data_IF_054217489610
#
_entry.id   IF_054217489610
#
_cell.length_a   1.000
_cell.length_b   1.000
_cell.length_c   1.000
_cell.angle_alpha   90.00
_cell.angle_beta   90.00
_cell.angle_gamma   90.00
#
_symmetry.space_group_name_H-M   'P 1'
#
loop_
_entity.id
_entity.type
_entity.pdbx_description
1 polymer ?
#
# COMPACT_ATOMS: atom_id res chain seq x y z
N UNK A 1 25.84 3.53 13.00
CA UNK A 1 24.63 2.68 14.48
C UNK A 1 23.37 2.94 14.01
N UNK A 2 22.55 3.84 12.56
CA UNK A 2 21.23 3.65 13.09
C UNK A 2 20.24 2.33 12.27
N UNK A 3 20.96 1.02 11.86
CA UNK A 3 19.94 0.14 11.24
C UNK A 3 19.82 -0.93 12.17
N UNK A 4 20.28 -1.01 13.38
CA UNK A 4 20.05 -2.03 14.47
C UNK A 4 18.71 -1.58 14.84
N UNK A 5 17.86 -0.89 14.68
CA UNK A 5 16.77 -0.25 15.18
C UNK A 5 15.25 -1.01 14.49
N UNK A 6 15.85 -1.09 13.22
CA UNK A 6 14.89 -1.94 12.00
C UNK A 6 14.05 -2.96 12.57
N UNK A 7 13.29 -2.95 12.85
CA UNK A 7 12.40 -4.71 12.63
C UNK A 7 12.35 -5.35 11.83
N UNK A 8 13.03 -6.73 11.50
CA UNK A 8 12.38 -7.18 10.42
C UNK A 8 10.89 -7.74 10.27
N UNK A 9 10.73 -7.51 9.08
CA UNK A 9 9.67 -8.51 8.82
C UNK A 9 9.58 -10.02 8.78
N UNK A 10 8.50 -10.46 8.61
CA UNK A 10 8.42 -12.06 9.05
C UNK A 10 8.82 -12.40 7.19
N UNK A 11 9.30 -13.50 7.37
CA UNK A 11 9.67 -13.85 6.05
C UNK A 11 9.20 -15.21 5.88
N UNK A 12 7.94 -15.33 4.70
CA UNK A 12 7.11 -16.33 4.59
C UNK A 12 7.53 -17.24 3.60
N UNK A 13 7.06 -18.91 3.55
CA UNK A 13 7.29 -19.51 2.70
C UNK A 13 6.53 -19.17 1.49
N UNK A 14 7.05 -18.69 0.25
CA UNK A 14 6.51 -18.56 -0.83
C UNK A 14 5.52 -19.45 -1.36
N UNK A 15 5.73 -20.82 -1.67
CA UNK A 15 4.42 -22.14 -1.37
C UNK A 15 3.43 -22.18 -0.82
N UNK A 16 3.05 -21.09 0.10
CA UNK A 16 2.10 -20.82 0.49
C UNK A 16 0.96 -20.14 0.00
N UNK A 17 -0.19 -20.31 0.09
CA UNK A 17 -1.39 -19.72 -0.27
C UNK A 17 -1.08 -18.34 -0.17
N UNK A 18 -1.48 -16.93 -1.02
CA UNK A 18 -1.36 -15.90 -0.92
C UNK A 18 -2.34 -15.55 0.30
N UNK A 19 -2.85 -15.68 0.46
CA UNK A 19 -4.39 -14.92 1.60
C UNK A 19 -3.58 -15.63 3.07
N UNK A 20 -2.99 -17.36 3.31
CA UNK A 20 -2.33 -17.47 4.21
C UNK A 20 -1.30 -16.73 4.56
N UNK A 21 -0.17 -16.16 3.31
CA UNK A 21 0.83 -15.53 3.43
C UNK A 21 1.07 -14.28 3.97
N UNK A 22 -0.33 -13.39 3.24
CA UNK A 22 -0.71 -12.35 3.87
C UNK A 22 -0.84 -12.13 5.39
N UNK A 23 -1.76 -12.83 6.02
CA UNK A 23 -1.75 -13.29 7.37
C UNK A 23 -0.91 -13.41 7.94
N UNK A 24 0.08 -14.55 7.77
CA UNK A 24 1.52 -14.42 8.23
C UNK A 24 2.37 -13.57 8.37
N UNK A 25 2.31 -12.62 7.42
CA UNK A 25 3.33 -11.52 7.12
C UNK A 25 2.87 -10.00 8.03
N UNK A 26 0.91 -9.97 8.01
CA UNK A 26 0.93 -9.21 9.26
C UNK A 26 1.19 -8.95 10.67
N UNK A 27 0.98 -10.76 10.90
CA UNK A 27 1.09 -10.74 12.11
C UNK A 27 2.26 -11.05 13.19
N UNK A 28 3.38 -10.45 12.62
CA UNK A 28 5.00 -10.06 13.18
C UNK A 28 5.40 -10.44 14.73
N UNK A 29 4.18 -9.87 15.58
CA UNK A 29 4.22 -9.73 16.74
C UNK A 29 3.90 -10.98 17.63
N UNK A 30 2.93 -11.60 16.99
CA UNK A 30 2.57 -12.68 17.93
C UNK A 30 3.02 -14.08 17.18
N UNK A 31 3.63 -14.18 16.37
CA UNK A 31 4.56 -15.49 15.95
C UNK A 31 5.52 -15.71 16.47
N UNK A 32 5.18 -17.49 16.85
CA UNK A 32 6.40 -18.15 17.47
C UNK A 32 7.87 -18.35 16.62
N UNK A 33 9.06 -18.29 17.08
CA UNK A 33 10.35 -18.20 16.25
C UNK A 33 10.08 -20.19 15.87
N UNK A 34 10.17 -20.13 14.44
CA UNK A 34 10.53 -21.35 13.58
C UNK A 34 11.74 -22.61 14.74
N UNK A 35 13.10 -21.76 15.46
CA UNK A 35 13.76 -22.27 16.12
C UNK A 35 13.40 -23.12 17.37
N UNK A 36 11.91 -22.47 17.96
CA UNK A 36 11.51 -23.24 18.90
C UNK A 36 10.51 -24.78 18.77
N UNK A 37 10.13 -25.44 19.68
CA UNK A 37 9.30 -26.58 19.94
C UNK A 37 7.58 -25.79 19.64
N UNK A 38 7.62 -26.71 18.88
CA UNK A 38 5.87 -26.08 18.36
C UNK A 38 5.33 -25.70 19.46
N UNK A 39 4.61 -24.97 19.45
CA UNK A 39 3.55 -24.17 20.42
C UNK A 39 2.75 -25.54 20.99
N UNK A 40 2.57 -26.20 22.26
CA UNK A 40 1.20 -26.58 22.46
C UNK A 40 -0.12 -26.45 22.23
N UNK A 41 -0.86 -26.88 21.57
CA UNK A 41 -1.99 -26.79 21.12
C UNK A 41 -3.02 -25.65 22.55
N UNK A 42 -3.28 -24.94 22.54
CA UNK A 42 -4.36 -23.99 23.45
C UNK A 42 -5.03 -24.47 24.12
N UNK A 43 -5.21 -25.32 24.94
CA UNK A 43 -6.67 -26.13 25.76
C UNK A 43 -7.90 -25.28 25.82
N UNK A 44 -7.70 -24.77 25.36
CA UNK A 44 -9.01 -23.42 25.13
C UNK A 44 -8.87 -22.94 23.41
N UNK A 45 -8.40 -23.85 22.44
CA UNK A 45 -8.32 -23.51 21.36
C UNK A 45 -7.98 -21.61 20.66
N UNK A 46 -6.70 -21.21 21.30
CA UNK A 46 -6.40 -19.79 21.20
C UNK A 46 -6.82 -18.61 22.05
N UNK A 47 -7.96 -19.23 22.69
CA UNK A 47 -8.80 -18.16 23.81
C UNK A 47 -8.05 -17.52 24.76
N UNK A 48 -7.40 -16.50 25.20
CA UNK A 48 -6.54 -15.71 25.98
C UNK A 48 -7.88 -14.99 27.07
N UNK A 49 -7.47 -15.50 28.40
CA UNK A 49 -8.69 -14.76 29.42
C UNK A 49 -8.83 -13.15 29.20
N UNK A 50 -7.82 -12.56 28.45
CA UNK A 50 -8.17 -11.13 27.65
C UNK A 50 -8.98 -10.95 27.05
N UNK A 51 -9.07 -11.75 25.81
CA UNK A 51 -10.31 -12.09 25.26
C UNK A 51 -11.43 -12.48 25.69
N UNK A 52 -12.36 -13.37 26.82
CA UNK A 52 -13.08 -13.14 27.66
C UNK A 52 -13.20 -11.91 28.47
N UNK A 53 -12.49 -11.26 29.18
CA UNK A 53 -12.73 -9.76 29.64
C UNK A 53 -12.77 -8.65 28.77
N UNK A 54 -12.64 -8.60 27.54
CA UNK A 54 -12.62 -7.38 26.41
C UNK A 54 -13.73 -7.86 25.71
N UNK A 55 -14.69 -8.79 26.04
CA UNK A 55 -16.12 -8.96 25.69
C UNK A 55 -17.12 -8.30 26.04
N UNK A 56 -16.65 -8.73 27.57
CA UNK A 56 -17.60 -8.26 28.60
C UNK A 56 -17.89 -6.79 28.54
N UNK A 57 -17.34 -5.83 27.76
CA UNK A 57 -17.52 -4.32 28.11
C UNK A 57 -18.53 -3.93 26.52
N UNK A 58 -18.39 -4.65 25.53
CA UNK A 58 -18.48 -4.49 24.12
C UNK A 58 -20.08 -5.35 23.98
N UNK A 59 -20.11 -6.46 24.40
CA UNK A 59 -21.16 -7.11 24.91
C UNK A 59 -22.21 -6.55 26.06
N UNK A 60 -22.05 -5.30 26.98
CA UNK A 60 -22.61 -4.58 27.45
C UNK A 60 -23.31 -3.02 26.76
N UNK A 61 -22.23 -2.92 25.72
CA UNK A 61 -22.82 -1.75 24.96
C UNK A 61 -23.20 -1.93 23.67
N UNK A 62 -23.40 -3.53 23.16
CA UNK A 62 -24.70 -4.07 22.65
C UNK A 62 -26.28 -4.30 23.37
N UNK A 63 -25.73 -4.49 24.77
CA UNK A 63 -27.16 -4.67 25.65
C UNK A 63 -27.69 -3.34 25.28
N UNK A 64 -26.99 -1.93 25.69
CA UNK A 64 -28.05 -0.69 25.89
C UNK A 64 -28.31 -0.18 24.60
N UNK A 65 -27.01 -0.16 24.15
CA UNK A 65 -27.09 0.65 22.66
C UNK A 65 -26.88 0.03 21.53
N UNK A 66 -27.38 -0.95 20.82
CA UNK A 66 -27.20 -1.82 19.43
C UNK A 66 -27.17 -1.38 18.41
N UNK A 67 -27.69 -0.40 18.30
CA UNK A 67 -28.09 1.01 17.38
C UNK A 67 -26.20 1.07 16.95
N UNK A 68 -25.55 1.38 18.12
CA UNK A 68 -24.27 1.92 17.74
C UNK A 68 -23.11 0.89 17.62
N UNK A 69 -23.60 -0.58 18.52
CA UNK A 69 -22.16 -1.34 18.80
C UNK A 69 -22.71 -2.15 17.10
N UNK A 70 -23.49 -2.51 16.51
CA UNK A 70 -23.89 -3.70 15.78
C UNK A 70 -23.98 -3.17 14.24
N UNK A 71 -23.22 -1.90 13.51
CA UNK A 71 -22.94 -1.48 12.61
C UNK A 71 -21.57 -2.05 12.85
N UNK A 72 -20.78 -1.52 14.10
CA UNK A 72 -19.55 -1.76 13.79
C UNK A 72 -19.12 -3.62 14.04
N UNK A 73 -19.87 -4.02 14.17
CA UNK A 73 -19.39 -5.78 13.95
C UNK A 73 -20.19 -6.03 13.04
N UNK A 74 -21.28 -6.05 12.46
CA UNK A 74 -21.53 -6.57 10.93
C UNK A 74 -21.53 -6.05 9.89
N UNK A 75 -21.12 -5.04 10.07
CA UNK A 75 -20.85 -3.67 8.43
C UNK A 75 -21.70 -2.74 8.78
N UNK A 76 -21.67 -1.89 8.24
CA UNK A 76 -22.40 -0.48 8.17
C UNK A 76 -23.81 -0.45 7.99
N UNK A 77 -24.13 -1.45 6.87
CA UNK A 77 -25.33 -1.51 6.35
C UNK A 77 -26.01 -2.75 7.03
N UNK A 78 -25.89 -3.59 6.90
CA UNK A 78 -26.62 -4.54 7.71
C UNK A 78 -26.91 -4.40 9.16
N UNK A 79 -25.68 -3.95 9.72
CA UNK A 79 -25.51 -3.60 11.37
C UNK A 79 -25.99 -2.57 11.83
N UNK A 80 -26.49 -1.36 11.13
CA UNK A 80 -27.31 -0.63 11.40
C UNK A 80 -28.90 -0.85 11.33
N UNK A 81 -29.05 -1.32 9.94
CA UNK A 81 -30.89 -2.40 10.10
C UNK A 81 -31.31 -3.11 11.35
N UNK A 82 -30.20 -4.21 11.94
CA UNK A 82 -30.23 -4.98 12.59
C UNK A 82 -30.19 -4.20 13.90
N UNK A 83 -29.16 -3.22 14.18
CA UNK A 83 -29.23 -2.47 15.52
C UNK A 83 -30.62 -1.44 15.59
N UNK A 84 -31.18 -0.54 14.85
CA UNK A 84 -32.31 -0.43 14.77
C UNK A 84 -33.40 -0.89 15.24
N UNK A 85 -33.76 -2.15 14.90
CA UNK A 85 -34.84 -3.17 15.32
C UNK A 85 -34.50 -3.22 16.60
N UNK A 86 -33.36 -3.83 16.94
CA UNK A 86 -32.86 -4.23 18.50
C UNK A 86 -33.48 -3.38 19.14
N UNK A 87 -32.98 -1.61 19.13
CA UNK A 87 -32.97 -0.46 19.84
C UNK A 87 -34.59 -0.28 20.38
N UNK A 88 -35.35 -0.25 19.13
CA UNK A 88 -36.66 -0.61 19.37
C UNK A 88 -37.92 -1.46 20.22
N UNK A 89 -37.16 -2.52 20.06
CA UNK A 89 -37.82 -3.79 21.03
C UNK A 89 -36.98 -3.17 22.22
N UNK A 90 -36.05 -3.17 22.66
CA UNK A 90 -35.21 -2.49 24.13
C UNK A 90 -36.76 -1.46 24.44
N UNK A 91 -36.96 -0.23 24.09
CA UNK A 91 -37.70 0.98 23.89
C UNK A 91 -38.62 0.72 23.85
N UNK A 92 -39.60 -0.51 23.41
CA UNK A 92 -40.63 -0.94 23.73
C UNK A 92 -41.50 -1.86 24.61
N UNK A 93 -39.72 -2.49 25.11
CA UNK A 93 -39.82 -3.21 26.44
C UNK A 93 -40.32 -2.43 27.69
N UNK A 94 -39.30 -1.46 27.64
CA UNK A 94 -39.55 -0.17 28.94
C UNK A 94 -40.93 0.46 28.52
N UNK A 95 -41.49 1.20 27.52
CA UNK A 95 -42.89 1.32 27.42
C UNK A 95 -43.94 0.92 27.87
N UNK A 96 -44.22 -0.38 27.45
CA UNK A 96 -45.24 -1.07 27.78
C UNK A 96 -45.03 -2.16 29.30
N UNK A 97 -43.84 -2.35 29.50
CA UNK A 97 -43.83 -3.59 30.46
C UNK A 97 -43.49 -2.93 31.54
N UNK A 98 -42.72 -1.38 31.86
CA UNK A 98 -42.12 -1.17 32.99
C UNK A 98 -40.50 -1.44 32.83
N UNK A 99 -39.84 -1.32 34.20
CA UNK A 99 -38.51 -1.41 34.07
C UNK A 99 -37.86 -2.94 34.48
N UNK A 100 -38.77 -3.89 34.77
CA UNK A 100 -38.61 -5.71 35.27
C UNK A 100 -38.37 -6.04 33.52
N UNK A 101 -39.53 -5.77 32.52
CA UNK A 101 -38.90 -6.75 31.46
C UNK A 101 -38.18 -5.53 30.33
N UNK A 102 -37.66 -4.08 30.37
CA UNK A 102 -36.58 -4.09 29.89
C UNK A 102 -35.21 -4.28 30.52
N UNK A 103 -34.80 -4.53 31.91
CA UNK A 103 -33.62 -4.92 32.12
C UNK A 103 -33.78 -6.88 31.76
N UNK A 104 -34.67 -7.17 32.05
CA UNK A 104 -34.85 -8.80 31.08
C UNK A 104 -34.04 -9.03 30.00
N UNK A 105 -35.14 -7.63 28.97
CA UNK A 105 -35.10 -7.64 27.79
C UNK A 105 -33.34 -7.09 27.52
N UNK A 106 -32.44 -6.08 28.41
CA UNK A 106 -31.27 -5.57 27.80
C UNK A 106 -30.33 -7.20 28.52
N UNK A 107 -30.55 -7.30 29.60
CA UNK A 107 -29.87 -8.24 30.03
C UNK A 107 -29.88 -10.07 29.16
N UNK A 108 -30.93 -9.99 28.26
CA UNK A 108 -30.45 -10.71 27.10
C UNK A 108 -29.63 -10.75 26.08
N UNK A 109 -29.90 -9.71 25.53
CA UNK A 109 -29.03 -9.43 24.58
C UNK A 109 -27.77 -9.43 25.19
N UNK A 110 -27.41 -8.53 26.00
CA UNK A 110 -26.19 -8.21 26.49
C UNK A 110 -25.58 -10.30 26.49
N UNK A 111 -25.97 -11.35 27.01
CA UNK A 111 -26.12 -12.30 27.17
C UNK A 111 -25.80 -13.32 25.89
N UNK A 112 -26.65 -12.94 24.76
CA UNK A 112 -26.78 -13.28 23.59
C UNK A 112 -25.70 -12.52 22.71
N UNK A 113 -25.21 -11.31 23.03
CA UNK A 113 -24.00 -10.80 22.34
C UNK A 113 -22.89 -10.98 22.68
N UNK A 114 -22.97 -11.20 24.60
CA UNK A 114 -21.61 -11.80 24.75
C UNK A 114 -21.07 -12.93 24.32
N UNK A 115 -22.61 -13.69 24.25
CA UNK A 115 -22.19 -15.79 23.66
C UNK A 115 -21.80 -15.53 22.10
N UNK A 116 -22.23 -14.83 21.21
CA UNK A 116 -22.06 -14.42 20.37
C UNK A 116 -20.65 -13.81 19.74
N UNK A 117 -20.39 -12.78 20.46
CA UNK A 117 -18.77 -12.30 20.63
C UNK A 117 -17.90 -13.03 21.01
N UNK A 118 -17.95 -13.99 22.00
CA UNK A 118 -17.45 -15.16 22.62
C UNK A 118 -17.30 -16.49 21.26
N UNK A 119 -18.60 -16.80 20.29
CA UNK A 119 -18.09 -18.11 19.43
C UNK A 119 -17.88 -17.12 17.99
N UNK A 120 -18.04 -15.85 17.62
CA UNK A 120 -17.68 -15.67 16.47
C UNK A 120 -16.98 -14.37 16.12
N UNK A 121 -17.05 -13.59 17.54
CA UNK A 121 -16.62 -11.99 17.22
C UNK A 121 -14.63 -12.06 17.95
N UNK A 122 -14.27 -13.12 18.87
CA UNK A 122 -13.10 -13.58 18.84
C UNK A 122 -12.67 -14.04 17.33
N UNK A 123 -12.86 -14.07 16.48
CA UNK A 123 -11.91 -14.53 15.17
C UNK A 123 -10.45 -15.42 15.97
N UNK A 124 -10.52 -16.66 15.63
CA UNK A 124 -9.26 -16.96 15.81
C UNK A 124 -7.98 -16.49 15.39
N UNK A 125 -7.07 -16.26 16.85
CA UNK A 125 -5.83 -15.85 15.86
C UNK A 125 -5.50 -16.66 14.34
N UNK A 126 -6.14 -16.55 13.20
CA UNK A 126 -5.75 -17.15 12.19
C UNK A 126 -4.73 -17.67 11.91
N UNK A 127 -3.68 -16.11 12.24
CA UNK A 127 -2.49 -16.32 11.99
C UNK A 127 -1.72 -17.04 12.99
N UNK A 128 -2.14 -17.10 14.54
CA UNK A 128 -1.55 -18.38 15.24
C UNK A 128 -1.67 -19.97 14.95
N UNK A 129 -3.49 -20.05 14.39
CA UNK A 129 -3.19 -21.33 13.86
C UNK A 129 -2.55 -21.70 12.34
N UNK A 130 -2.56 -21.08 11.44
CA UNK A 130 -1.64 -20.71 10.53
C UNK A 130 -0.59 -21.11 10.61
N UNK A 131 0.34 -20.16 11.58
CA UNK A 131 1.72 -20.14 12.37
C UNK A 131 1.63 -21.49 13.11
N UNK A 132 1.17 -22.52 13.52
CA UNK A 132 1.36 -23.80 14.27
C UNK A 132 0.91 -25.02 12.96
N UNK A 133 0.03 -24.79 12.25
CA UNK A 133 -0.29 -25.76 10.86
C UNK A 133 1.06 -25.51 9.77
N UNK A 134 1.76 -24.25 9.88
CA UNK A 134 2.82 -23.97 8.93
C UNK A 134 4.41 -23.70 9.87
N UNK A 135 4.24 -24.16 10.67
CA UNK A 135 5.13 -23.96 11.79
C UNK A 135 6.73 -24.52 10.91
N UNK A 136 8.08 -23.66 10.96
CA UNK A 136 8.90 -23.72 10.05
C UNK A 136 8.83 -23.57 8.80
N UNK A 137 7.72 -23.01 7.87
CA UNK A 137 7.39 -22.31 6.54
C UNK A 137 7.49 -20.83 6.86
N UNK A 138 7.56 -20.51 7.53
CA UNK A 138 8.23 -18.88 8.56
C UNK A 138 9.41 -18.84 9.76
N UNK A 139 10.01 -17.60 8.84
CA UNK A 139 11.05 -16.72 10.28
C UNK A 139 10.77 -15.65 10.65
N UNK A 140 10.79 -15.53 11.72
CA UNK A 140 11.17 -14.05 12.41
C UNK A 140 12.35 -13.59 13.11
N UNK A 141 11.75 -12.67 13.20
CA UNK A 141 13.67 -11.57 13.79
C UNK A 141 14.41 -12.14 14.79
N UNK A 142 13.78 -12.93 15.95
CA UNK A 142 14.34 -14.01 16.96
C UNK A 142 15.46 -14.95 16.16
N UNK A 143 14.80 -15.43 14.88
CA UNK A 143 15.47 -16.71 14.17
C UNK A 143 16.60 -16.62 13.77
N UNK A 144 16.99 -14.79 13.64
CA UNK A 144 18.44 -14.83 12.99
C UNK A 144 18.94 -13.98 13.91
N UNK A 145 19.04 -14.71 15.53
CA UNK A 145 19.82 -14.79 16.36
C UNK A 145 20.56 -13.26 16.56
N UNK A 146 21.15 -13.23 18.00
CA UNK A 146 21.60 -11.69 18.86
C UNK A 146 22.89 -11.51 18.03
N UNK A 147 23.48 -10.15 18.27
CA UNK A 147 24.61 -9.99 18.34
C UNK A 147 25.61 -10.88 19.37
N UNK A 148 25.17 -11.71 20.23
CA UNK A 148 26.18 -12.68 21.17
C UNK A 148 26.97 -13.83 20.38
N UNK A 149 26.16 -14.29 18.74
CA UNK A 149 26.64 -15.19 18.13
C UNK A 149 27.84 -14.22 17.02
N UNK A 150 27.77 -13.55 16.72
CA UNK A 150 28.85 -12.51 16.06
C UNK A 150 30.10 -13.27 16.14
N UNK A 151 30.88 -13.48 17.42
CA UNK A 151 32.35 -14.39 17.57
C UNK A 151 32.16 -15.69 16.97
N UNK A 152 31.73 -16.23 17.09
CA UNK A 152 31.13 -17.89 16.61
C UNK A 152 31.14 -17.35 15.12
N UNK A 153 30.69 -16.71 14.31
CA UNK A 153 29.78 -16.68 13.02
C UNK A 153 30.41 -15.38 11.87
N UNK A 154 31.18 -14.49 12.76
CA UNK A 154 31.70 -13.55 12.14
C UNK A 154 31.39 -12.29 11.87
N UNK A 155 29.86 -12.48 11.65
CA UNK A 155 28.83 -11.84 10.69
C UNK A 155 27.82 -11.59 11.85
N UNK A 156 26.70 -10.32 11.45
CA UNK A 156 25.50 -10.36 12.08
C UNK A 156 24.61 -10.86 10.87
N UNK A 157 23.71 -12.20 11.99
CA UNK A 157 22.68 -12.79 10.58
C UNK A 157 21.77 -12.24 10.56
N UNK A 158 21.32 -11.42 11.36
CA UNK A 158 20.04 -10.07 11.54
C UNK A 158 20.72 -9.57 10.43
N UNK A 159 21.42 -9.02 10.44
CA UNK A 159 21.91 -7.80 9.60
C UNK A 159 22.02 -8.10 8.02
N UNK A 160 22.31 -9.44 7.50
CA UNK A 160 22.44 -10.13 6.42
C UNK A 160 20.72 -10.06 6.22
N UNK A 161 20.23 -10.60 6.73
CA UNK A 161 18.43 -11.02 6.14
C UNK A 161 17.86 -9.30 6.34
N UNK A 162 18.35 -8.04 6.86
CA UNK A 162 17.69 -7.04 6.80
C UNK A 162 18.09 -6.14 5.57
N UNK A 163 19.28 -6.33 4.81
CA UNK A 163 19.59 -6.02 3.77
C UNK A 163 19.40 -6.67 2.87
N UNK A 164 18.82 -8.09 2.91
CA UNK A 164 18.33 -8.61 1.97
C UNK A 164 17.14 -8.49 1.45
N UNK A 165 15.98 -8.40 2.92
CA UNK A 165 14.89 -7.51 2.71
C UNK A 165 14.94 -6.09 1.54
N UNK A 166 15.94 -5.27 2.30
CA UNK A 166 16.17 -4.05 1.71
C UNK A 166 15.77 -3.73 0.09
N UNK A 167 17.21 -5.31 -0.01
CA UNK A 167 17.57 -4.91 -1.88
C UNK A 167 16.24 -6.14 -2.48
N UNK A 168 15.77 -7.13 -1.93
CA UNK A 168 14.25 -6.94 -2.64
C UNK A 168 13.15 -6.42 -2.58
N UNK A 169 12.51 -5.68 -1.39
CA UNK A 169 11.82 -4.50 -1.15
C UNK A 169 12.12 -3.02 -2.72
N UNK A 170 13.64 -3.25 -2.51
CA UNK A 170 13.85 -2.12 -3.12
C UNK A 170 13.44 -2.43 -4.88
N UNK A 171 13.87 -3.65 -5.48
CA UNK A 171 13.69 -4.24 -6.70
C UNK A 171 11.96 -4.49 -6.65
N UNK A 172 11.25 -4.96 -6.07
CA UNK A 172 9.75 -5.20 -6.02
C UNK A 172 9.11 -4.08 -5.69
N UNK A 173 9.47 -2.63 -5.45
CA UNK A 173 8.81 -1.64 -5.51
C UNK A 173 9.08 -0.86 -6.37
N UNK A 174 10.26 -0.75 -7.14
CA UNK A 174 10.72 0.06 -8.29
C UNK A 174 9.48 0.45 -9.16
N UNK A 175 9.47 1.70 -9.58
CA UNK A 175 8.39 1.87 -10.59
C UNK A 175 8.98 1.47 -11.87
N UNK A 176 10.26 1.01 -12.41
CA UNK A 176 10.35 0.34 -13.79
C UNK A 176 9.90 -1.24 -13.65
N UNK A 177 9.93 -2.00 -12.73
CA UNK A 177 9.47 -3.13 -11.97
C UNK A 177 7.87 -3.00 -12.06
N UNK A 178 7.11 -1.96 -11.92
CA UNK A 178 5.42 -1.87 -11.46
C UNK A 178 5.18 -1.36 -13.49
N UNK A 179 6.24 -1.11 -13.75
CA UNK A 179 5.92 -0.46 -15.28
C UNK A 179 5.97 -2.19 -16.22
N UNK A 180 6.24 -2.81 -15.46
CA UNK A 180 6.69 -4.11 -16.35
C UNK A 180 7.62 -3.87 -17.49
N UNK A 181 8.89 -2.91 -17.47
CA UNK A 181 9.64 -3.02 -17.99
C UNK A 181 11.21 -4.18 -17.64
N UNK A 182 10.99 -4.55 -16.39
CA UNK A 182 11.95 -5.53 -16.05
C UNK A 182 10.55 -6.83 -16.12
N UNK A 183 11.73 -7.92 -16.40
CA UNK A 183 10.96 -9.35 -15.98
C UNK A 183 10.37 -9.12 -14.70
N UNK A 184 8.98 -8.94 -14.62
CA UNK A 184 8.02 -8.57 -13.51
C UNK A 184 7.59 -9.76 -13.05
N UNK A 185 7.53 -10.64 -14.27
CA UNK A 185 6.89 -12.03 -13.43
C UNK A 185 8.07 -12.99 -12.67
N UNK A 186 8.79 -12.94 -13.30
CA UNK A 186 10.48 -13.62 -13.19
C UNK A 186 10.91 -12.81 -11.33
N UNK A 187 10.07 -11.82 -11.49
CA UNK A 187 11.02 -11.09 -10.28
C UNK A 187 9.91 -10.99 -8.88
N UNK A 188 8.84 -11.18 -9.44
CA UNK A 188 7.81 -11.95 -8.61
C UNK A 188 7.77 -13.11 -7.95
N UNK A 189 8.06 -13.96 -8.80
CA UNK A 189 8.47 -15.04 -7.94
C UNK A 189 9.73 -15.29 -7.67
N UNK A 190 10.95 -15.60 -8.40
CA UNK A 190 12.57 -15.77 -8.18
C UNK A 190 13.05 -14.61 -6.93
N UNK A 191 12.55 -13.52 -6.60
CA UNK A 191 12.92 -12.69 -5.65
C UNK A 191 12.42 -13.05 -4.20
N UNK A 192 11.47 -13.72 -4.08
CA UNK A 192 10.50 -14.10 -2.85
C UNK A 192 11.01 -15.29 -2.59
N UNK A 193 11.45 -16.17 -3.36
CA UNK A 193 12.31 -17.38 -3.21
C UNK A 193 13.70 -17.10 -2.80
N UNK A 194 14.33 -16.07 -3.29
CA UNK A 194 15.77 -16.50 -3.04
C UNK A 194 16.02 -15.51 -1.39
N UNK A 195 14.78 -14.60 -1.37
CA UNK A 195 14.38 -14.14 -0.04
C UNK A 195 14.37 -15.23 1.37
N UNK A 196 13.55 -16.24 1.04
CA UNK A 196 13.07 -17.42 1.69
C UNK A 196 14.43 -18.24 1.86
N UNK A 197 15.02 -18.77 0.85
CA UNK A 197 16.09 -19.52 1.09
C UNK A 197 17.23 -19.25 1.82
N UNK A 198 17.44 -17.48 1.79
CA UNK A 198 18.40 -17.51 2.41
C UNK A 198 17.92 -17.05 4.11
N UNK A 199 16.85 -16.40 4.22
CA UNK A 199 16.29 -16.83 5.63
C UNK A 199 16.56 -18.53 6.51
N UNK A 200 16.25 -19.28 5.42
CA UNK A 200 15.96 -20.75 5.73
C UNK A 200 17.75 -20.80 5.93
N UNK A 201 18.81 -20.85 5.26
CA UNK A 201 20.07 -20.79 5.60
C UNK A 201 20.45 -19.99 6.68
N UNK A 202 20.53 -18.56 6.64
CA UNK A 202 20.30 -17.99 8.51
C UNK A 202 20.10 -18.51 9.43
N UNK A 203 18.54 -18.95 9.41
CA UNK A 203 17.71 -19.82 10.38
C UNK A 203 18.72 -20.94 11.08
N UNK A 204 18.84 -21.65 10.07
CA UNK A 204 19.86 -22.68 10.03
C UNK A 204 21.43 -22.56 10.98
N UNK A 205 21.55 -21.50 10.44
CA UNK A 205 23.01 -20.77 11.37
C UNK A 205 23.12 -20.63 12.44
N UNK A 206 22.23 -19.72 12.50
CA UNK A 206 21.61 -19.70 13.85
C UNK A 206 21.31 -20.70 14.96
N UNK A 207 20.97 -21.50 14.52
CA UNK A 207 20.51 -22.86 15.70
C UNK A 207 21.70 -23.63 15.82
N UNK A 208 22.25 -23.81 14.63
CA UNK A 208 23.72 -24.46 14.62
C UNK A 208 24.91 -23.59 15.78
N UNK A 209 25.16 -22.36 15.21
CA UNK A 209 25.97 -21.61 16.38
C UNK A 209 25.20 -21.35 17.73
N UNK A 210 24.16 -21.57 17.94
CA UNK A 210 23.76 -21.74 19.52
C UNK A 210 23.67 -22.77 20.41
N UNK A 211 23.53 -24.10 19.33
CA UNK A 211 24.28 -25.00 19.73
C UNK A 211 25.71 -25.50 20.17
N UNK A 212 26.45 -24.70 19.37
CA UNK A 212 27.56 -25.09 19.21
C UNK A 212 27.68 -24.30 20.82
N UNK A 213 27.69 -22.91 20.97
CA UNK A 213 27.91 -21.98 22.33
C UNK A 213 26.89 -22.88 23.31
N UNK A 214 26.25 -23.85 23.04
CA UNK A 214 25.39 -23.98 24.75
C UNK A 214 26.39 -25.22 25.06
N UNK A 215 27.35 -25.95 24.17
CA UNK A 215 28.09 -26.50 24.71
C UNK A 215 28.99 -25.72 25.21
N UNK A 216 29.59 -25.35 24.78
CA UNK A 216 30.76 -24.30 24.87
C UNK A 216 30.75 -22.77 26.70
N UNK A 217 29.41 -22.41 26.55
CA UNK A 217 29.15 -21.97 27.62
C UNK A 217 28.81 -22.05 28.93
N UNK A 218 28.32 -23.76 28.88
CA UNK A 218 27.74 -24.30 30.27
C UNK A 218 29.30 -25.48 31.13
N UNK A 219 30.25 -25.02 30.36
CA UNK A 219 31.83 -25.34 31.23
C UNK A 219 32.70 -24.97 30.93
N UNK A 220 34.10 -24.61 31.39
CA UNK A 220 35.78 -24.02 30.68
C UNK A 220 35.80 -25.10 30.22
N UNK A 221 35.81 -24.72 28.44
CA UNK A 221 36.09 -25.83 27.67
C UNK A 221 37.34 -26.63 28.30
N UNK A 222 37.26 -27.80 28.13
CA UNK A 222 38.99 -28.38 28.12
C UNK A 222 39.66 -27.82 27.05
N UNK A 223 40.96 -27.84 26.50
CA UNK A 223 41.86 -27.61 25.59
C UNK A 223 41.02 -28.51 24.14
N UNK A 224 40.71 -29.82 24.72
CA UNK A 224 40.57 -30.40 23.70
C UNK A 224 39.35 -30.32 22.84
N UNK A 225 38.43 -29.88 23.65
CA UNK A 225 36.92 -29.41 23.14
C UNK A 225 36.87 -28.24 22.26
N UNK A 226 37.92 -27.56 22.73
CA UNK A 226 38.23 -26.14 22.26
C UNK A 226 39.13 -26.60 20.43
N UNK A 227 39.95 -27.62 20.73
CA UNK A 227 40.19 -28.01 19.41
C UNK A 227 39.27 -28.67 18.51
N UNK A 228 38.59 -29.44 19.16
CA UNK A 228 36.73 -30.14 18.18
C UNK A 228 36.20 -29.08 17.52
N UNK A 229 36.27 -28.13 18.25
CA UNK A 229 34.55 -26.98 17.71
C UNK A 229 35.18 -26.03 16.66
N UNK A 230 36.61 -26.05 16.65
CA UNK A 230 37.33 -25.26 15.10
C UNK A 230 37.13 -25.50 14.20
N UNK A 231 36.75 -26.50 13.85
CA UNK A 231 36.44 -26.74 12.39
C UNK A 231 34.89 -26.63 12.29
N UNK A 232 34.03 -26.23 13.56
CA UNK A 232 32.40 -26.46 13.56
C UNK A 232 32.50 -24.76 12.64
N UNK A 233 33.59 -24.24 13.86
CA UNK A 233 33.50 -22.42 14.21
C UNK A 233 33.72 -22.46 12.43
N UNK A 234 34.74 -23.06 12.00
CA UNK A 234 34.94 -22.48 10.23
C UNK A 234 34.02 -22.28 9.57
N UNK A 235 33.21 -23.85 9.81
CA UNK A 235 32.43 -24.28 8.86
C UNK A 235 31.44 -23.37 8.79
N UNK A 236 30.98 -22.07 10.13
CA UNK A 236 30.08 -21.69 10.26
C UNK A 236 30.20 -20.57 9.71
N UNK A 237 31.48 -19.92 9.98
CA UNK A 237 32.31 -18.76 9.06
C UNK A 237 32.57 -18.77 7.58
N UNK A 238 32.13 -20.08 6.64
CA UNK A 238 32.79 -20.10 5.48
C UNK A 238 31.38 -19.58 4.89
N UNK A 239 29.94 -20.83 5.68
CA UNK A 239 28.78 -20.46 5.17
C UNK A 239 27.91 -19.41 5.14
N UNK A 240 28.61 -18.31 6.63
CA UNK A 240 28.06 -16.92 6.55
C UNK A 240 28.68 -15.98 5.43
N UNK A 241 30.11 -16.50 5.06
CA UNK A 241 30.74 -15.47 4.27
C UNK A 241 29.97 -15.93 2.66
N UNK A 242 29.86 -17.28 2.24
CA UNK A 242 29.38 -17.58 1.22
C UNK A 242 27.81 -16.87 0.98
N UNK A 243 27.29 -16.62 1.99
CA UNK A 243 25.85 -16.03 1.79
C UNK A 243 26.29 -14.45 1.96
N UNK A 244 26.91 -14.07 2.41
CA UNK A 244 27.52 -12.59 2.41
C UNK A 244 27.06 -12.22 0.78
N UNK A 245 28.21 -13.23 -0.51
CA UNK A 245 28.67 -13.07 -1.62
C UNK A 245 27.01 -12.35 -2.40
N UNK A 246 25.92 -13.91 -1.93
CA UNK A 246 24.58 -13.88 -2.57
C UNK A 246 24.20 -12.52 -2.18
N UNK A 247 24.28 -12.18 -0.79
CA UNK A 247 23.33 -10.65 -0.22
C UNK A 247 23.46 -9.81 -1.17
N UNK A 248 25.34 -9.39 -1.41
CA UNK A 248 25.95 -8.34 -1.53
C UNK A 248 25.82 -8.51 -3.80
N UNK A 249 25.37 -9.86 -4.34
CA UNK A 249 24.87 -9.76 -5.29
C UNK A 249 23.32 -9.38 -5.89
N UNK A 250 22.23 -9.49 -4.86
CA UNK A 250 21.11 -9.16 -4.72
C UNK A 250 20.83 -7.56 -4.03
N UNK A 251 21.86 -6.73 -3.58
CA UNK A 251 22.62 -5.44 -3.28
C UNK A 251 23.11 -4.83 -4.56
N UNK A 252 23.71 -5.33 -5.29
CA UNK A 252 24.07 -5.23 -6.55
C UNK A 252 22.76 -4.81 -7.69
N UNK A 253 22.07 -5.28 -7.66
CA UNK A 253 21.06 -6.15 -8.74
C UNK A 253 20.00 -4.96 -8.66
N UNK A 254 19.48 -5.14 -6.98
CA UNK A 254 19.08 -3.71 -6.66
C UNK A 254 19.67 -1.99 -7.02
N UNK A 255 20.47 -2.05 -6.95
CA UNK A 255 20.92 -0.46 -7.33
C UNK A 255 21.12 -0.58 -8.78
N UNK A 256 21.37 -1.59 -9.96
CA UNK A 256 21.19 -1.86 -10.75
C UNK A 256 19.65 -1.21 -11.41
N UNK A 257 18.45 -1.64 -10.42
CA UNK A 257 17.41 -1.24 -10.42
C UNK A 257 16.99 -0.01 -10.47
N UNK A 258 17.30 0.66 -9.08
CA UNK A 258 17.70 2.01 -8.93
C UNK A 258 18.20 2.90 -9.77
N UNK A 259 19.23 2.22 -10.33
CA UNK A 259 19.94 3.63 -11.78
C UNK A 259 18.82 3.37 -12.96
N UNK A 260 18.21 2.32 -13.20
CA UNK A 260 17.19 2.34 -14.00
C UNK A 260 15.71 2.88 -14.09
N UNK A 261 15.87 2.82 -12.54
CA UNK A 261 14.42 4.00 -12.02
C UNK A 261 14.54 5.42 -12.52
N UNK A 262 15.42 5.77 -11.77
CA UNK A 262 16.60 6.92 -12.08
C UNK A 262 16.08 7.42 -13.57
N UNK A 263 16.32 6.74 -14.58
CA UNK A 263 16.42 7.17 -16.04
C UNK A 263 15.29 6.90 -16.59
N UNK A 264 14.25 6.15 -15.91
CA UNK A 264 12.55 6.07 -16.67
C UNK A 264 12.32 7.09 -15.85
N UNK A 265 12.54 7.67 -14.56
CA UNK A 265 11.45 8.91 -14.58
C UNK A 265 12.17 10.22 -14.59
N UNK A 266 13.68 10.21 -15.59
CA UNK A 266 13.86 11.07 -16.39
C UNK A 266 13.49 10.98 -17.57
N UNK A 267 12.85 9.93 -17.84
CA UNK A 267 12.68 9.55 -18.81
C UNK A 267 11.25 10.08 -19.87
N UNK A 268 10.07 9.83 -18.30
CA UNK A 268 9.08 10.36 -18.31
C UNK A 268 8.64 11.65 -18.02
N UNK A 269 9.58 12.31 -16.93
CA UNK A 269 9.46 13.65 -17.50
C UNK A 269 9.37 14.15 -18.76
N UNK A 270 11.02 14.01 -19.47
CA UNK A 270 10.88 14.46 -21.35
C UNK A 270 10.01 13.96 -21.51
N UNK A 271 9.13 13.15 -21.90
CA UNK A 271 7.60 12.76 -22.19
C UNK A 271 6.83 13.87 -21.87
N UNK A 272 6.88 13.80 -21.17
CA UNK A 272 5.41 15.24 -20.08
C UNK A 272 5.78 16.22 -20.63
N UNK A 273 7.16 16.90 -20.94
CA UNK A 273 7.66 18.12 -21.11
C UNK A 273 7.43 18.14 -22.89
N UNK A 274 7.27 17.20 -23.55
CA UNK A 274 6.89 16.87 -25.59
C UNK A 274 5.75 16.94 -25.36
N UNK A 275 5.09 16.55 -24.54
CA UNK A 275 3.23 16.74 -25.06
C UNK A 275 3.09 18.26 -24.58
N UNK A 276 3.75 18.78 -23.42
CA UNK A 276 3.55 19.86 -23.06
C UNK A 276 3.80 21.19 -24.19
N UNK A 277 4.72 21.04 -25.16
CA UNK A 277 5.28 21.65 -26.08
C UNK A 277 4.75 21.58 -27.40
N UNK A 278 3.91 20.50 -27.33
CA UNK A 278 2.93 19.81 -28.63
C UNK A 278 1.81 20.92 -28.54
N UNK A 279 1.90 20.90 -27.41
CA UNK A 279 -0.19 21.30 -26.94
C UNK A 279 0.81 23.27 -26.82
N UNK A 280 1.61 23.50 -26.68
CA UNK A 280 1.90 24.94 -26.60
C UNK A 280 2.05 25.25 -28.29
N UNK A 281 2.36 24.67 -29.24
CA UNK A 281 2.89 24.84 -30.53
C UNK A 281 1.40 24.85 -31.07
N UNK A 282 0.24 23.85 -30.54
CA UNK A 282 -0.94 23.95 -31.16
C UNK A 282 -1.80 25.78 -31.01
N UNK A 283 -1.66 25.83 -29.65
CA UNK A 283 -1.81 27.16 -29.00
C UNK A 283 -1.34 28.17 -29.74
N UNK A 284 -0.32 27.93 -30.09
CA UNK A 284 0.32 29.23 -30.64
C UNK A 284 -0.23 29.32 -32.51
N UNK A 285 -0.50 28.14 -32.68
CA UNK A 285 -0.91 27.84 -34.40
C UNK A 285 -2.41 28.49 -34.43
N UNK A 286 -3.50 28.17 -32.98
CA UNK A 286 -4.31 28.75 -33.01
C UNK A 286 -4.56 30.51 -33.00
N UNK A 287 -3.76 30.82 -32.05
CA UNK A 287 -3.51 32.26 -32.56
C UNK A 287 -2.95 33.09 -33.39
N UNK A 288 -2.42 32.54 -33.97
CA UNK A 288 -1.54 33.16 -35.10
C UNK A 288 -2.64 33.47 -36.40
N UNK A 289 -3.87 31.78 -36.09
CA UNK A 289 -5.20 31.80 -37.10
C UNK A 289 -5.91 32.94 -36.96
N UNK A 290 -6.38 33.33 -35.31
CA UNK A 290 -7.22 34.01 -35.29
C UNK A 290 -6.65 35.26 -35.01
N UNK A 291 -5.52 35.79 -35.18
CA UNK A 291 -4.87 37.14 -35.70
C UNK A 291 -4.97 37.42 -37.29
N UNK A 292 -4.76 36.60 -37.97
CA UNK A 292 -5.19 36.52 -39.35
C UNK A 292 -6.88 36.68 -39.62
N UNK A 293 -7.78 35.76 -39.19
CA UNK A 293 -8.85 36.51 -38.41
C UNK A 293 -9.42 37.26 -38.29
N UNK A 294 -8.76 37.87 -37.68
CA UNK A 294 -8.98 39.55 -37.49
C UNK A 294 -8.54 40.22 -38.63
N UNK A 295 -7.39 40.06 -39.27
CA UNK A 295 -7.24 40.80 -40.66
C UNK A 295 -8.10 40.61 -41.68
N UNK A 296 -8.86 39.78 -41.45
CA UNK A 296 -9.47 39.14 -43.00
C UNK A 296 -10.57 40.32 -42.71
N UNK A 297 -11.25 40.49 -40.69
CA UNK A 297 -12.47 40.89 -40.90
C UNK A 297 -12.29 42.15 -41.04
N UNK A 298 -11.56 42.98 -40.47
CA UNK A 298 -10.68 44.44 -40.73
C UNK A 298 -10.99 44.87 -42.17
N UNK A 299 -10.47 43.93 -43.15
CA UNK A 299 -10.22 43.91 -44.55
C UNK A 299 -11.71 43.89 -45.07
N UNK A 300 -12.78 43.22 -44.40
CA UNK A 300 -13.87 43.14 -45.13
C UNK A 300 -14.81 44.52 -44.88
N UNK A 301 -14.81 45.07 -43.68
CA UNK A 301 -15.15 46.12 -42.70
C UNK A 301 -14.49 47.18 -43.47
N UNK A 302 -13.53 47.33 -44.09
CA UNK A 302 -12.70 48.82 -45.21
C UNK A 302 -13.88 48.31 -46.13
N UNK A 303 -13.64 47.66 -46.47
CA UNK A 303 -14.53 47.23 -48.25
C UNK A 303 -15.85 47.83 -48.39
N UNK A 304 -16.55 47.32 -47.13
CA UNK A 304 -17.82 47.82 -46.76
C UNK A 304 -18.07 49.32 -46.32
N UNK A 305 -17.65 49.92 -45.23
CA UNK A 305 -16.92 51.17 -45.47
C UNK A 305 -17.10 52.07 -46.71
N UNK A 306 -16.07 51.56 -47.88
CA UNK A 306 -15.53 52.02 -49.14
C UNK A 306 -17.06 52.41 -50.12
N UNK A 307 -18.04 50.89 -50.13
CA UNK A 307 -19.14 50.76 -50.67
C UNK A 307 -19.97 51.41 -50.52
N UNK A 308 -20.25 51.73 -48.81
CA UNK A 308 -20.83 52.33 -48.42
C UNK A 308 -20.89 54.15 -48.85
N UNK A 309 -19.41 54.70 -48.82
CA UNK A 309 -19.25 55.39 -49.26
C UNK A 309 -19.33 56.08 -50.72
N UNK A 310 -19.24 54.91 -51.46
CA UNK A 310 -19.41 54.94 -52.73
C UNK A 310 -21.44 55.09 -53.68
N UNK A 311 -21.70 54.02 -52.60
CA UNK A 311 -23.35 54.45 -52.37
C UNK A 311 -23.73 56.10 -52.38
N UNK A 312 -23.09 56.70 -50.94
CA UNK A 312 -23.49 57.88 -50.68
C UNK A 312 -22.79 58.83 -51.66
N UNK A 313 -21.93 59.20 -52.00
CA UNK A 313 -21.75 59.50 -52.75
C UNK A 313 -22.26 59.90 -54.76
N UNK A 314 -22.81 58.10 -54.83
CA UNK A 314 -23.62 58.80 -55.86
C UNK A 314 -25.07 59.33 -55.48
N UNK A 315 -25.65 58.98 -54.50
CA UNK A 315 -26.96 59.58 -54.20
C UNK A 315 -26.77 61.14 -54.21
N UNK A 316 -25.86 61.53 -53.61
CA UNK A 316 -25.36 63.09 -53.11
C UNK A 316 -25.26 63.68 -54.69
N UNK A 317 -24.57 62.86 -55.97
CA UNK A 317 -24.56 62.98 -57.29
C UNK A 317 -25.58 63.21 -58.27
N UNK A 318 -26.67 62.44 -57.62
CA UNK A 318 -28.35 62.05 -58.09
C UNK A 318 -28.72 63.11 -57.82
N UNK A 319 -28.88 63.55 -56.29
CA UNK A 319 -29.57 64.72 -56.12
C UNK A 319 -29.10 66.07 -56.24
N UNK A 320 -27.94 66.57 -56.40
CA UNK A 320 -27.47 67.72 -57.13
C UNK A 320 -27.88 67.66 -58.73
N UNK A 321 -27.89 66.33 -59.58
CA UNK A 321 -28.22 66.93 -60.56
C UNK A 321 -29.86 66.84 -60.35
N UNK A 322 -30.72 66.47 -59.71
CA UNK A 322 -32.11 66.99 -59.51
C UNK A 322 -32.14 68.10 -59.47
N UNK A 323 -31.39 69.04 -58.43
CA UNK A 323 -31.48 70.57 -58.45
C UNK A 323 -31.19 71.36 -59.28
N UNK A 324 -30.01 70.47 -60.19
CA UNK A 324 -29.66 71.74 -61.58
C UNK A 324 -30.94 71.21 -62.39
N UNK A 325 -31.64 70.33 -62.67
CA UNK A 325 -32.77 70.22 -63.29
C UNK A 325 -34.15 71.16 -63.11
N UNK A 326 -33.97 71.26 -61.87
CA UNK A 326 -35.49 72.06 -61.12
C UNK A 326 -34.98 73.83 -61.49
N UNK A 327 -33.71 73.85 -61.29
CA UNK A 327 -33.20 75.40 -62.22
C UNK A 327 -33.41 75.49 -63.22
N UNK A 328 -33.49 74.51 -64.16
CA UNK A 328 -33.86 74.78 -66.04
C UNK A 328 -35.82 74.64 -65.95
N UNK A 329 -36.33 74.42 -64.87
CA UNK A 329 -37.95 74.32 -65.28
C UNK A 329 -38.18 76.10 -64.72
N UNK A 330 -37.42 76.82 -64.21
CA UNK A 330 -37.63 78.47 -63.65
C UNK A 330 -37.41 79.25 -64.85
N UNK A 331 -36.40 79.32 -66.11
CA UNK A 331 -36.99 80.20 -67.45
C UNK A 331 -37.25 79.29 -68.34
N UNK A 332 -39.15 78.71 -67.89
CA UNK A 332 -39.63 78.83 -69.29
C UNK A 332 -41.27 79.40 -68.94
N UNK A 333 -41.56 80.14 -68.76
CA UNK A 333 -42.73 81.15 -68.11
C UNK A 333 -43.13 82.33 -68.82
N UNK A 334 -43.69 82.18 -69.79
CA UNK A 334 -44.81 83.73 -70.23
C UNK A 334 -44.07 84.60 -70.12
N UNK A 335 -44.27 85.71 -71.11
CA UNK A 335 -45.12 86.32 -71.70
C UNK A 335 -46.40 87.19 -71.26
#
# INVERSE_FOLDING_TARGET
MAVDSALLRPVVDPALEEEERELLAGAGAGLIPAAEPLPAAPRRGGRTSTDVLLALPVATLCGFLPVVALPLLLGRRAGAVTGALAQAGVVAAWWWGGLTPFLITVTALQCVSWLLIYVFGCGMDEAQRLARLHHGHYYVDEDFGTSVLRPLVGRSLRRQMLRTQIAVTTVLESEVNKAGLLDDVANAVTLPVQEWEIAQVLAELTRLATQVRSVTGNTTASPRVLEVLEPQKRALQLSAEALEERVEALERYAEHVRAADEAYRDWQAVQELEELGDDMAELLARTVRDELAVAEIEGLADRARLEALQRSLGEARQAGLDLAGDGDHASGGTR
#
